data_IF_777675179953
#
_entry.id   IF_777675179953
#
_cell.length_a   1.000
_cell.length_b   1.000
_cell.length_c   1.000
_cell.angle_alpha   90.00
_cell.angle_beta   90.00
_cell.angle_gamma   90.00
#
_symmetry.space_group_name_H-M   'P 1'
#
loop_
_entity.id
_entity.type
_entity.pdbx_description
1 polymer ?
#
# COMPACT_ATOMS: atom_id res chain seq x y z
N UNK A 1 23.35 -13.41 9.85
CA UNK A 1 23.14 -12.26 11.48
C UNK A 1 21.75 -11.33 10.95
N UNK A 2 21.04 -11.43 11.91
CA UNK A 2 19.93 -10.11 12.28
C UNK A 2 21.04 -9.48 12.63
N UNK A 3 20.85 -8.12 11.89
CA UNK A 3 21.13 -6.56 12.22
C UNK A 3 19.72 -5.79 12.85
N UNK A 4 20.01 -5.14 13.88
CA UNK A 4 18.85 -4.66 14.52
C UNK A 4 19.08 -3.37 12.99
N UNK A 5 17.40 -2.68 13.23
CA UNK A 5 16.91 -1.60 12.81
C UNK A 5 17.40 -0.30 13.34
N UNK A 6 18.11 0.55 12.68
CA UNK A 6 18.71 1.95 13.96
C UNK A 6 17.74 3.10 13.23
N UNK A 7 17.09 4.04 13.95
CA UNK A 7 15.81 4.89 13.95
C UNK A 7 17.20 6.36 14.28
N UNK A 8 17.69 7.00 13.85
CA UNK A 8 18.40 8.16 14.18
C UNK A 8 17.99 9.22 14.10
N UNK A 9 18.87 10.35 14.66
CA UNK A 9 18.52 11.89 14.89
C UNK A 9 17.53 12.26 15.48
N UNK A 10 16.67 11.97 16.14
CA UNK A 10 16.09 12.97 17.56
C UNK A 10 17.19 13.93 18.04
N UNK A 11 16.51 14.92 17.50
CA UNK A 11 16.90 16.19 18.29
C UNK A 11 16.39 16.39 20.10
N UNK A 12 16.77 15.91 20.58
CA UNK A 12 16.32 15.76 21.88
C UNK A 12 16.67 17.12 22.81
N UNK A 13 15.09 17.83 22.75
CA UNK A 13 14.99 18.45 23.61
C UNK A 13 15.76 19.24 24.71
N UNK A 14 16.48 20.35 25.48
CA UNK A 14 17.06 20.65 26.29
C UNK A 14 17.05 19.81 27.80
N UNK A 15 15.96 19.71 27.85
CA UNK A 15 14.96 18.94 28.94
C UNK A 15 15.88 17.10 28.84
N UNK A 16 15.54 16.76 28.18
CA UNK A 16 16.42 14.75 27.69
C UNK A 16 17.40 14.98 28.04
N UNK A 17 18.38 15.75 28.07
CA UNK A 17 19.64 15.19 28.03
C UNK A 17 20.08 15.76 29.21
N UNK A 18 19.51 16.47 29.81
CA UNK A 18 19.88 16.32 31.67
C UNK A 18 21.42 17.53 31.80
N UNK A 19 21.80 17.93 30.38
CA UNK A 19 22.93 18.94 30.98
C UNK A 19 22.16 20.79 30.75
N UNK A 20 23.10 21.13 31.83
CA UNK A 20 22.94 22.14 32.38
C UNK A 20 23.35 23.24 30.96
N UNK A 21 23.03 24.56 31.18
CA UNK A 21 23.31 25.66 30.56
C UNK A 21 25.21 25.94 30.71
N UNK A 22 25.31 25.56 31.87
CA UNK A 22 27.17 25.92 31.71
C UNK A 22 27.79 24.61 31.35
N UNK A 23 27.15 23.43 31.20
CA UNK A 23 28.00 22.38 30.17
C UNK A 23 28.00 22.80 29.30
N UNK A 24 26.93 23.03 28.31
CA UNK A 24 26.13 23.62 27.05
C UNK A 24 27.57 24.58 26.38
N UNK A 25 27.52 25.36 27.28
CA UNK A 25 28.77 26.64 27.07
C UNK A 25 30.27 25.77 27.16
N UNK A 26 30.53 25.34 27.94
CA UNK A 26 31.56 24.20 27.74
C UNK A 26 31.89 23.56 26.68
N UNK A 27 30.62 23.35 25.58
CA UNK A 27 31.02 23.17 24.18
C UNK A 27 30.81 21.49 25.17
N UNK A 28 29.75 20.79 25.98
CA UNK A 28 29.22 19.80 25.59
C UNK A 28 28.60 19.27 25.05
N UNK A 29 28.22 18.55 24.42
CA UNK A 29 26.78 18.15 23.34
C UNK A 29 26.46 16.75 23.86
N UNK A 30 25.42 16.87 23.38
CA UNK A 30 24.25 15.44 23.83
C UNK A 30 24.53 14.67 23.07
N UNK A 31 24.18 13.37 23.89
CA UNK A 31 24.91 12.41 22.87
C UNK A 31 24.21 12.06 21.69
N UNK A 32 24.06 11.75 20.73
CA UNK A 32 22.95 11.61 19.79
C UNK A 32 21.67 10.38 19.96
N UNK A 33 20.99 10.92 20.14
CA UNK A 33 19.32 9.72 20.39
C UNK A 33 19.25 8.62 19.59
N UNK A 34 19.49 7.59 19.17
CA UNK A 34 19.02 6.38 18.41
C UNK A 34 17.72 5.07 18.96
N UNK A 35 16.82 5.04 18.46
CA UNK A 35 15.97 3.98 18.38
C UNK A 35 16.61 2.32 17.59
N UNK A 36 16.98 1.58 18.58
CA UNK A 36 17.11 0.33 17.96
C UNK A 36 16.00 -0.80 18.20
N UNK A 37 15.80 -1.57 17.23
CA UNK A 37 14.18 -2.26 17.22
C UNK A 37 14.47 -3.42 16.23
N UNK A 38 15.03 -4.74 16.54
CA UNK A 38 14.66 -6.11 15.89
C UNK A 38 13.67 -6.14 14.95
N UNK A 39 13.56 -6.75 13.78
CA UNK A 39 12.88 -7.08 12.92
C UNK A 39 12.32 -8.17 13.84
N UNK A 40 11.05 -8.67 13.68
CA UNK A 40 10.00 -9.54 13.97
C UNK A 40 9.97 -10.32 12.40
N UNK A 41 9.68 -9.90 11.36
CA UNK A 41 10.26 -10.80 10.11
C UNK A 41 10.53 -10.17 9.17
N UNK A 42 10.85 -10.59 7.98
CA UNK A 42 11.42 -9.93 6.48
C UNK A 42 10.87 -10.72 5.56
N UNK A 43 10.04 -10.22 4.60
CA UNK A 43 9.52 -11.09 3.63
C UNK A 43 10.14 -9.89 2.58
N UNK A 44 10.35 -11.06 1.71
CA UNK A 44 11.37 -10.53 0.35
C UNK A 44 10.30 -11.02 -0.68
N UNK A 45 10.36 -9.76 -1.83
CA UNK A 45 9.30 -10.20 -3.02
C UNK A 45 9.55 -11.57 -3.00
N UNK A 46 8.72 -12.02 -3.95
CA UNK A 46 8.60 -13.42 -4.42
C UNK A 46 8.89 -13.73 -5.09
N UNK A 47 9.04 -12.93 -6.60
CA UNK A 47 9.41 -12.92 -7.84
C UNK A 47 10.99 -11.81 -7.95
N UNK A 48 11.94 -12.44 -6.25
CA UNK A 48 13.12 -11.69 -5.76
C UNK A 48 14.23 -12.93 -6.42
N UNK A 49 15.41 -12.55 -7.83
CA UNK A 49 16.27 -13.35 -7.95
C UNK A 49 17.29 -13.36 -7.25
N UNK A 50 17.98 -13.71 -7.05
CA UNK A 50 19.98 -14.00 -6.48
C UNK A 50 20.37 -12.82 -7.44
N UNK A 51 20.30 -13.24 -8.83
CA UNK A 51 20.73 -13.38 -10.05
C UNK A 51 20.32 -11.56 -10.79
N UNK A 52 20.35 -10.42 -10.64
CA UNK A 52 20.17 -9.26 -11.32
C UNK A 52 19.63 -8.05 -10.77
N UNK A 53 18.72 -7.23 -10.92
CA UNK A 53 18.18 -6.12 -9.55
C UNK A 53 17.13 -5.84 -10.00
N UNK A 54 16.14 -6.74 -10.72
CA UNK A 54 14.65 -6.65 -10.69
C UNK A 54 14.00 -7.42 -9.46
N UNK A 55 12.91 -6.58 -8.86
CA UNK A 55 12.12 -7.22 -7.72
C UNK A 55 12.93 -7.60 -6.41
N UNK A 56 14.14 -6.80 -6.27
CA UNK A 56 15.40 -6.29 -5.49
C UNK A 56 14.76 -6.04 -3.95
N UNK A 57 13.33 -6.28 -3.73
CA UNK A 57 13.25 -5.56 -2.41
C UNK A 57 12.18 -6.35 -1.53
N UNK A 58 11.66 -5.52 -0.40
CA UNK A 58 12.06 -6.14 1.35
C UNK A 58 10.97 -5.84 2.00
N UNK A 59 9.74 -6.04 2.42
CA UNK A 59 9.44 -5.49 3.64
C UNK A 59 10.03 -6.39 5.41
N UNK A 60 9.88 -5.09 5.78
CA UNK A 60 10.68 -5.87 7.42
C UNK A 60 9.47 -5.48 8.35
N UNK A 61 8.88 -6.30 8.93
CA UNK A 61 7.89 -5.94 10.05
C UNK A 61 8.71 -5.89 11.35
N UNK A 62 8.40 -4.73 12.08
CA UNK A 62 9.27 -4.37 13.34
C UNK A 62 8.86 -5.20 14.54
N UNK A 63 9.59 -5.52 15.59
CA UNK A 63 8.97 -6.25 17.05
C UNK A 63 7.71 -5.71 16.98
N UNK A 64 8.14 -4.07 17.88
CA UNK A 64 6.52 -3.39 18.12
C UNK A 64 6.29 -2.01 17.06
N UNK A 65 5.44 -1.68 17.59
CA UNK A 65 4.72 -0.57 16.66
C UNK A 65 5.68 0.42 16.97
N UNK A 66 6.14 1.81 16.06
CA UNK A 66 7.38 2.84 16.73
C UNK A 66 6.38 4.20 16.59
N UNK A 67 6.02 4.69 17.55
CA UNK A 67 5.38 6.21 17.88
C UNK A 67 6.36 7.08 18.27
N UNK A 68 6.49 7.55 17.43
CA UNK A 68 7.34 9.14 17.66
C UNK A 68 6.96 10.30 16.61
N UNK A 69 7.22 11.27 17.56
CA UNK A 69 6.94 12.79 16.36
C UNK A 69 7.96 13.02 16.01
N UNK A 70 8.89 12.40 15.53
CA UNK A 70 10.51 12.57 14.60
C UNK A 70 10.39 11.87 13.84
N UNK A 71 9.62 10.53 13.77
CA UNK A 71 9.50 9.67 12.87
C UNK A 71 8.37 9.33 12.34
N UNK A 72 8.55 9.76 11.26
CA UNK A 72 7.49 10.26 10.02
C UNK A 72 7.43 8.84 9.07
N UNK A 73 6.09 7.72 8.96
CA UNK A 73 6.05 7.33 7.84
C UNK A 73 6.34 8.60 6.29
N UNK A 74 6.77 7.72 5.32
CA UNK A 74 7.01 7.87 3.80
C UNK A 74 5.46 7.79 3.34
N UNK A 75 5.08 8.32 2.16
CA UNK A 75 3.66 7.86 1.37
C UNK A 75 4.88 7.63 -0.02
N UNK A 76 3.64 6.39 0.05
CA UNK A 76 4.15 5.50 -1.17
C UNK A 76 3.37 6.16 -2.45
N UNK A 77 4.08 6.26 -3.95
CA UNK A 77 4.18 6.93 -4.44
C UNK A 77 3.01 6.77 -5.63
N UNK A 78 2.25 7.95 -5.90
CA UNK A 78 1.22 8.22 -6.44
C UNK A 78 1.21 7.66 -8.59
N UNK A 79 -0.31 7.68 -8.80
CA UNK A 79 0.19 7.98 -10.53
C UNK A 79 0.62 9.22 -11.10
N UNK A 80 -0.30 10.41 -9.91
CA UNK A 80 -0.10 11.22 -10.10
C UNK A 80 1.36 12.07 -10.10
N UNK A 81 2.19 11.72 -8.72
CA UNK A 81 4.08 12.01 -9.06
C UNK A 81 4.68 11.44 -9.82
N UNK A 82 3.93 9.77 -10.62
CA UNK A 82 4.59 9.44 -11.63
C UNK A 82 4.37 10.16 -12.94
N UNK A 83 3.62 10.73 -13.40
CA UNK A 83 3.26 11.08 -14.56
C UNK A 83 4.29 12.76 -14.66
N UNK A 84 4.16 13.51 -13.96
CA UNK A 84 4.85 14.42 -13.04
C UNK A 84 6.54 14.02 -13.64
N UNK A 85 6.83 13.06 -12.78
CA UNK A 85 8.18 12.95 -13.41
C UNK A 85 8.86 12.32 -14.30
N UNK A 86 8.00 12.14 -15.22
CA UNK A 86 8.38 12.20 -16.90
C UNK A 86 9.16 14.05 -17.14
N UNK A 87 8.20 14.53 -16.50
CA UNK A 87 8.64 16.03 -17.18
C UNK A 87 9.31 16.46 -15.84
N UNK A 88 9.60 16.51 -14.83
CA UNK A 88 10.12 17.10 -13.82
C UNK A 88 10.94 15.95 -13.00
N UNK A 89 12.16 15.90 -13.64
CA UNK A 89 13.32 15.17 -13.64
C UNK A 89 13.95 15.00 -11.80
N UNK A 90 13.43 15.85 -11.06
CA UNK A 90 14.56 16.52 -10.31
C UNK A 90 13.80 15.06 -8.93
N UNK A 91 14.88 14.72 -8.38
CA UNK A 91 14.69 13.42 -7.27
C UNK A 91 15.74 14.30 -5.67
N UNK A 92 15.32 14.05 -4.89
CA UNK A 92 16.46 13.88 -3.22
C UNK A 92 16.72 12.60 -2.70
N UNK A 93 18.27 12.22 -2.59
CA UNK A 93 18.10 10.97 -2.08
C UNK A 93 18.61 11.53 -0.41
N UNK A 94 17.81 10.70 0.33
CA UNK A 94 18.70 11.28 1.47
C UNK A 94 19.13 9.52 2.16
N UNK A 95 20.94 10.00 2.31
CA UNK A 95 21.49 8.67 3.13
C UNK A 95 23.14 9.22 3.84
N UNK A 96 22.98 8.90 4.28
CA UNK A 96 24.38 8.89 4.83
C UNK A 96 25.92 9.50 3.67
N UNK A 97 26.82 9.97 3.99
CA UNK A 97 27.63 10.66 2.74
C UNK A 97 28.59 9.77 3.01
N UNK A 98 29.04 8.88 4.08
CA UNK A 98 30.32 7.71 3.63
C UNK A 98 29.57 6.70 2.94
N UNK A 99 30.41 6.40 1.46
CA UNK A 99 30.09 5.00 0.65
C UNK A 99 30.26 4.21 1.65
N UNK A 100 31.09 4.17 2.59
CA UNK A 100 31.57 2.81 3.53
C UNK A 100 30.67 2.93 4.75
N UNK A 101 30.14 1.75 5.42
CA UNK A 101 29.35 1.92 6.60
C UNK A 101 30.64 2.31 7.65
N UNK A 102 30.80 3.53 8.44
CA UNK A 102 31.05 3.32 9.27
C UNK A 102 30.65 3.57 11.06
N UNK A 103 31.15 3.47 12.00
CA UNK A 103 30.73 3.89 13.05
C UNK A 103 29.45 5.06 12.95
N UNK A 104 28.45 4.39 13.48
CA UNK A 104 26.77 5.07 13.37
C UNK A 104 27.27 6.96 14.02
N UNK A 105 28.06 6.82 14.77
CA UNK A 105 28.19 8.22 15.69
C UNK A 105 29.14 9.42 14.65
N UNK A 106 29.62 8.27 13.64
CA UNK A 106 30.39 9.19 13.06
C UNK A 106 30.28 9.52 11.61
N UNK A 107 28.52 8.78 11.31
CA UNK A 107 28.29 9.29 10.00
C UNK A 107 27.09 10.39 9.48
N UNK A 108 27.50 11.15 8.74
CA UNK A 108 26.38 12.43 8.98
C UNK A 108 25.40 12.21 7.61
N UNK A 109 24.35 12.26 7.88
CA UNK A 109 23.24 12.03 6.83
C UNK A 109 22.81 14.05 5.87
N UNK A 110 22.67 13.34 4.80
CA UNK A 110 22.88 14.66 4.04
C UNK A 110 21.92 14.22 2.12
N UNK A 111 20.94 15.43 2.07
CA UNK A 111 20.13 15.67 1.11
C UNK A 111 21.42 15.79 -0.05
N UNK A 112 21.02 14.98 -0.94
CA UNK A 112 21.57 15.53 -2.07
C UNK A 112 20.36 15.26 -3.59
N UNK A 113 20.39 16.66 -4.25
CA UNK A 113 19.38 16.65 -5.18
C UNK A 113 19.73 16.13 -6.72
N UNK A 114 18.99 15.20 -6.94
CA UNK A 114 19.87 14.17 -8.37
C UNK A 114 18.68 14.72 -9.63
N UNK A 115 19.17 14.37 -10.50
CA UNK A 115 18.49 14.10 -11.87
C UNK A 115 17.95 12.78 -11.90
N UNK A 116 16.86 12.30 -11.79
CA UNK A 116 16.11 11.07 -11.84
C UNK A 116 15.99 10.56 -13.44
N UNK A 117 16.14 9.09 -14.12
CA UNK A 117 16.37 8.76 -15.71
C UNK A 117 14.91 7.69 -15.14
N UNK A 118 13.85 7.34 -16.72
CA UNK A 118 13.22 6.56 -16.41
C UNK A 118 13.64 5.35 -17.09
N UNK A 119 12.65 4.02 -16.81
CA UNK A 119 13.59 2.85 -16.74
C UNK A 119 13.64 2.45 -18.40
N UNK A 120 13.00 3.19 -19.30
CA UNK A 120 13.59 3.01 -20.90
C UNK A 120 14.79 3.75 -21.10
N UNK A 121 15.11 5.06 -20.33
CA UNK A 121 16.13 6.01 -20.54
C UNK A 121 17.34 4.77 -20.06
N UNK A 122 17.34 4.03 -18.76
CA UNK A 122 18.31 3.78 -18.24
C UNK A 122 18.45 2.56 -18.88
N UNK A 123 17.62 1.69 -19.24
CA UNK A 123 17.62 0.90 -20.20
C UNK A 123 18.85 0.74 -21.82
N UNK A 124 18.19 1.91 -22.25
CA UNK A 124 19.03 2.47 -23.17
C UNK A 124 20.40 2.88 -23.00
N UNK A 125 20.67 3.51 -22.09
CA UNK A 125 22.21 4.07 -21.54
C UNK A 125 23.10 2.87 -21.05
N UNK A 126 22.58 1.54 -20.46
CA UNK A 126 23.00 0.63 -20.54
C UNK A 126 23.58 -0.29 -21.71
N UNK A 127 22.02 -0.12 -22.37
CA UNK A 127 22.73 -0.58 -23.86
C UNK A 127 23.49 -0.30 -24.60
N UNK A 128 23.77 1.14 -24.37
CA UNK A 128 25.03 1.82 -25.27
C UNK A 128 26.48 1.48 -24.58
N UNK A 129 26.31 1.54 -23.26
CA UNK A 129 27.86 1.52 -22.45
C UNK A 129 27.49 -0.36 -22.33
N UNK A 130 27.35 -0.96 -22.66
CA UNK A 130 27.58 -2.63 -23.10
C UNK A 130 27.55 -3.11 -21.51
N UNK A 131 26.76 -2.64 -20.72
CA UNK A 131 26.62 -3.18 -19.48
C UNK A 131 25.39 -4.01 -19.29
N UNK A 132 25.05 -5.09 -19.90
CA UNK A 132 23.79 -5.83 -20.41
C UNK A 132 22.76 -5.08 -20.00
N UNK A 133 21.41 -5.79 -20.59
CA UNK A 133 20.42 -5.29 -20.20
C UNK A 133 19.48 -6.80 -19.48
N UNK A 134 20.13 -7.97 -18.99
CA UNK A 134 19.75 -8.85 -18.33
C UNK A 134 19.16 -8.67 -16.93
N UNK A 135 17.75 -9.24 -16.60
CA UNK A 135 17.62 -8.79 -14.68
C UNK A 135 17.05 -7.30 -14.40
N UNK A 136 17.07 -6.46 -15.21
CA UNK A 136 16.31 -5.11 -15.07
C UNK A 136 15.28 -4.75 -15.79
N UNK A 137 13.88 -5.51 -14.30
CA UNK A 137 12.50 -4.78 -14.59
C UNK A 137 12.28 -3.97 -13.51
N UNK A 138 11.46 -3.28 -13.81
CA UNK A 138 11.41 -2.35 -12.98
C UNK A 138 11.88 -1.14 -12.29
N UNK A 139 13.31 -0.67 -13.13
CA UNK A 139 14.42 -0.29 -12.48
C UNK A 139 14.32 1.36 -12.92
N UNK A 140 14.72 2.53 -11.96
CA UNK A 140 14.87 3.79 -12.27
C UNK A 140 16.50 3.82 -12.56
N UNK A 141 17.21 5.07 -12.56
CA UNK A 141 18.15 5.41 -12.73
C UNK A 141 18.47 6.97 -12.38
N UNK A 142 19.71 7.46 -11.40
CA UNK A 142 20.14 9.08 -11.12
C UNK A 142 21.30 9.09 -12.05
N UNK A 143 21.39 10.30 -11.97
CA UNK A 143 22.56 11.22 -11.71
C UNK A 143 23.69 10.89 -10.49
N UNK A 144 24.72 11.29 -10.32
CA UNK A 144 25.65 10.87 -9.33
C UNK A 144 26.08 9.28 -9.01
N UNK A 145 26.54 9.00 -7.62
CA UNK A 145 27.43 8.14 -7.80
C UNK A 145 27.30 7.63 -6.47
N UNK A 146 28.08 6.47 -5.59
CA UNK A 146 28.45 5.91 -4.25
C UNK A 146 27.19 6.09 -3.43
N UNK A 147 25.93 5.17 -4.02
CA UNK A 147 24.88 5.44 -3.57
C UNK A 147 24.96 3.92 -2.30
N UNK A 148 24.37 3.62 -1.87
CA UNK A 148 24.36 2.30 -0.64
C UNK A 148 22.83 1.93 -1.35
N UNK A 149 23.09 0.65 -1.33
CA UNK A 149 21.47 -0.81 -1.30
C UNK A 149 20.81 0.23 -0.37
N UNK A 150 19.90 0.32 -0.63
CA UNK A 150 18.34 0.59 0.12
C UNK A 150 18.10 2.19 0.76
N UNK A 151 19.15 2.65 0.11
CA UNK A 151 18.91 3.89 0.40
C UNK A 151 17.95 4.42 -0.53
N UNK A 152 17.54 5.50 -0.07
CA UNK A 152 15.71 5.82 -0.80
C UNK A 152 16.20 7.36 -1.45
N UNK A 153 14.97 6.76 -2.59
CA UNK A 153 14.59 8.41 -3.64
C UNK A 153 13.72 8.93 -3.52
N UNK A 154 13.05 10.27 -2.91
CA UNK A 154 11.79 10.78 -2.52
C UNK A 154 11.72 11.74 -3.54
N UNK A 155 10.57 12.27 -3.75
CA UNK A 155 10.01 13.27 -4.21
C UNK A 155 9.25 14.12 -3.46
N UNK A 156 8.97 15.62 -3.63
CA UNK A 156 8.50 16.15 -3.06
C UNK A 156 6.51 16.56 -4.00
N UNK A 157 5.81 15.92 -3.37
CA UNK A 157 4.53 16.13 -3.92
C UNK A 157 4.04 17.42 -3.93
N UNK A 158 3.28 16.98 -5.31
CA UNK A 158 2.18 18.99 -5.44
C UNK A 158 1.22 19.30 -4.24
N UNK A 159 0.82 17.98 -2.91
CA UNK A 159 0.12 18.26 -2.18
C UNK A 159 0.51 18.32 -1.06
N UNK A 160 1.60 18.08 -0.88
CA UNK A 160 2.94 18.78 0.37
C UNK A 160 3.48 17.34 0.71
N UNK A 161 3.09 16.36 0.71
CA UNK A 161 3.65 15.36 1.32
C UNK A 161 5.01 14.69 0.39
N UNK A 162 5.84 13.81 0.92
CA UNK A 162 7.40 13.49 0.10
C UNK A 162 6.84 12.33 0.04
N UNK A 163 6.82 11.77 -1.03
CA UNK A 163 6.56 10.44 -1.46
C UNK A 163 8.26 9.84 -2.02
N UNK A 164 7.85 8.08 -1.86
CA UNK A 164 9.24 7.44 -2.15
C UNK A 164 8.95 6.92 -3.29
N UNK A 165 9.82 7.33 -4.38
CA UNK A 165 9.57 7.11 -5.76
C UNK A 165 10.69 5.42 -5.71
N UNK A 166 11.73 5.48 -5.49
CA UNK A 166 12.69 4.48 -5.38
C UNK A 166 13.74 3.89 -4.71
N UNK A 167 14.40 2.62 -4.25
CA UNK A 167 14.99 2.09 -3.44
C UNK A 167 16.71 1.76 -4.09
N UNK A 168 17.58 2.40 -3.65
CA UNK A 168 18.48 2.18 -4.38
C UNK A 168 18.83 0.81 -3.97
N UNK A 169 20.06 0.09 -5.50
CA UNK A 169 20.22 -1.27 -5.19
C UNK A 169 21.27 -1.48 -5.17
N UNK A 170 21.84 -0.19 -5.43
CA UNK A 170 23.68 0.52 -5.21
C UNK A 170 24.48 1.34 -6.25
N UNK A 171 24.95 1.86 -6.61
CA UNK A 171 25.73 2.39 -6.82
C UNK A 171 27.07 2.86 -7.09
N UNK A 172 28.08 2.32 -8.50
CA UNK A 172 29.90 2.32 -8.21
C UNK A 172 30.30 3.45 -6.90
N UNK A 173 31.22 3.50 -6.95
CA UNK A 173 32.09 4.27 -6.16
C UNK A 173 32.02 5.52 -7.23
N UNK A 174 31.69 6.50 -6.49
CA UNK A 174 32.11 7.99 -7.39
C UNK A 174 33.97 8.64 -7.54
N UNK A 175 34.18 8.05 -8.51
CA UNK A 175 35.62 8.55 -9.54
C UNK A 175 35.64 10.08 -9.04
N UNK A 176 36.79 10.60 -9.12
CA UNK A 176 37.40 12.11 -8.90
C UNK A 176 36.80 12.74 -10.05
N UNK A 177 36.31 12.18 -11.32
CA UNK A 177 35.86 12.94 -12.32
C UNK A 177 34.29 12.59 -12.92
N UNK A 178 33.63 12.10 -11.79
CA UNK A 178 31.65 11.51 -12.10
C UNK A 178 31.50 13.03 -11.81
N UNK A 179 30.81 13.25 -12.93
CA UNK A 179 29.75 14.91 -13.18
C UNK A 179 28.85 14.56 -12.62
N UNK A 180 28.15 15.16 -11.64
CA UNK A 180 27.26 15.38 -10.31
C UNK A 180 26.10 15.70 -10.98
N UNK A 181 25.67 15.83 -12.47
CA UNK A 181 24.81 16.47 -13.41
C UNK A 181 24.48 15.49 -14.42
N UNK A 182 25.07 14.88 -14.93
CA UNK A 182 25.02 13.96 -15.87
C UNK A 182 24.87 12.31 -15.58
N UNK A 183 24.19 11.57 -16.31
CA UNK A 183 24.01 10.08 -16.21
C UNK A 183 25.80 10.01 -16.34
N UNK A 184 26.10 8.69 -15.28
CA UNK A 184 27.29 8.13 -15.62
C UNK A 184 27.54 7.01 -16.25
N UNK A 185 28.58 6.42 -16.73
CA UNK A 185 29.11 5.05 -17.85
C UNK A 185 28.33 4.31 -16.87
N UNK A 186 28.50 3.99 -15.50
CA UNK A 186 27.69 3.06 -14.78
C UNK A 186 27.04 4.07 -13.74
N UNK A 187 25.54 4.35 -13.96
CA UNK A 187 24.54 4.66 -13.08
C UNK A 187 24.28 3.90 -11.41
N UNK A 188 23.98 5.17 -11.07
CA UNK A 188 23.04 4.17 -9.61
C UNK A 188 22.06 3.86 -10.19
N UNK A 189 21.30 2.21 -9.84
CA UNK A 189 20.27 1.97 -9.85
C UNK A 189 19.45 1.75 -9.12
N UNK A 190 17.69 2.14 -8.99
CA UNK A 190 17.26 2.11 -8.03
C UNK A 190 15.72 1.36 -8.79
N UNK A 191 14.91 0.45 -8.02
CA UNK A 191 13.85 -0.01 -7.99
C UNK A 191 12.87 0.79 -7.75
N UNK A 192 11.49 1.00 -8.90
CA UNK A 192 10.72 1.64 -8.85
C UNK A 192 9.62 0.92 -8.28
N UNK A 193 9.29 1.83 -7.01
CA UNK A 193 8.78 1.43 -6.62
C UNK A 193 7.12 1.39 -6.60
N UNK A 194 6.39 2.19 -7.72
CA UNK A 194 5.28 2.53 -7.51
C UNK A 194 4.54 1.16 -8.08
N UNK A 195 5.14 0.17 -9.06
CA UNK A 195 4.77 -0.99 -9.93
C UNK A 195 4.36 -2.02 -8.61
N UNK A 196 4.73 -2.24 -7.35
CA UNK A 196 4.93 -2.62 -6.38
C UNK A 196 4.08 -2.54 -5.54
N UNK A 197 3.29 -1.20 -5.59
CA UNK A 197 2.47 -0.70 -3.92
C UNK A 197 1.24 -1.90 -3.71
N UNK A 198 0.84 -2.15 -4.98
CA UNK A 198 -0.11 -3.20 -4.54
C UNK A 198 0.18 -4.57 -3.39
N UNK A 199 1.46 -5.02 -4.24
CA UNK A 199 2.14 -5.59 -3.18
C UNK A 199 2.71 -5.62 -1.91
N UNK A 200 3.07 -4.56 -1.61
CA UNK A 200 2.93 -3.91 -0.59
C UNK A 200 2.14 -3.56 0.40
N UNK A 201 0.62 -3.03 0.19
CA UNK A 201 -0.22 -3.53 0.32
C UNK A 201 -1.16 -4.55 0.72
N UNK A 202 -0.65 -5.17 0.16
CA UNK A 202 -1.29 -6.48 -0.01
C UNK A 202 -0.36 -7.22 1.26
N UNK A 203 0.60 -7.19 0.93
CA UNK A 203 1.72 -7.91 2.53
C UNK A 203 1.36 -7.26 4.05
N UNK A 204 1.19 -5.89 3.69
CA UNK A 204 0.61 -5.05 5.04
C UNK A 204 -0.91 -5.40 5.49
N UNK A 205 -1.81 -5.77 5.00
CA UNK A 205 -3.16 -5.86 5.06
C UNK A 205 -3.21 -7.39 4.97
N UNK A 206 -2.51 -8.65 4.85
CA UNK A 206 -2.35 -9.88 5.21
C UNK A 206 -1.64 -9.93 6.34
N UNK A 207 -0.81 -8.85 6.69
CA UNK A 207 -0.29 -9.38 8.35
C UNK A 207 -0.83 -8.65 9.32
N UNK A 208 -1.75 -7.20 9.10
CA UNK A 208 -2.43 -6.31 9.57
C UNK A 208 -3.47 -7.00 10.40
N UNK A 209 -4.76 -7.47 9.32
CA UNK A 209 -5.56 -8.28 9.65
C UNK A 209 -6.35 -9.71 9.38
N UNK A 210 -6.67 -10.33 10.48
CA UNK A 210 -7.07 -11.74 9.86
C UNK A 210 -7.66 -11.74 8.92
N UNK A 211 -7.35 -12.89 8.17
CA UNK A 211 -7.47 -13.14 6.65
C UNK A 211 -8.97 -12.82 6.40
N UNK A 212 -9.34 -12.07 5.49
CA UNK A 212 -10.39 -11.20 5.80
C UNK A 212 -11.49 -11.85 5.17
N UNK A 213 -10.91 -13.10 4.46
CA UNK A 213 -12.23 -14.09 3.94
C UNK A 213 -11.43 -15.08 3.83
N UNK A 214 -12.16 -16.34 3.70
CA UNK A 214 -11.90 -17.67 3.87
C UNK A 214 -11.40 -17.98 2.46
N UNK A 215 -10.38 -19.23 2.22
CA UNK A 215 -9.64 -18.77 0.72
C UNK A 215 -10.22 -19.64 -0.47
N UNK A 216 -11.68 -19.55 -0.36
CA UNK A 216 -12.56 -19.67 -1.02
C UNK A 216 -13.41 -18.76 -1.51
N UNK A 217 -12.76 -17.36 -1.03
CA UNK A 217 -14.13 -16.08 -1.36
C UNK A 217 -13.38 -14.90 -1.63
N UNK A 218 -13.02 -14.79 -2.46
CA UNK A 218 -12.43 -13.33 -3.01
C UNK A 218 -13.40 -12.67 -3.33
N UNK A 219 -12.58 -10.90 -3.27
CA UNK A 219 -12.94 -9.33 -4.23
C UNK A 219 -12.60 -10.00 -5.50
N UNK A 220 -13.68 -9.34 -6.52
CA UNK A 220 -14.03 -9.57 -7.53
C UNK A 220 -13.17 -8.58 -8.67
N UNK A 221 -13.36 -7.36 -7.96
CA UNK A 221 -12.25 -6.62 -8.26
C UNK A 221 -10.74 -6.07 -7.82
N UNK A 222 -10.59 -6.71 -7.07
CA UNK A 222 -9.61 -7.42 -6.37
C UNK A 222 -8.70 -8.21 -7.65
N UNK A 223 -8.19 -7.46 -9.07
CA UNK A 223 -7.48 -8.18 -10.09
C UNK A 223 -6.59 -8.80 -9.89
N UNK A 224 -6.46 -9.85 -10.40
CA UNK A 224 -6.20 -11.46 -9.98
C UNK A 224 -5.13 -11.63 -8.61
N UNK A 225 -5.62 -11.76 -7.74
CA UNK A 225 -4.83 -12.45 -6.92
C UNK A 225 -4.23 -13.50 -7.04
N UNK A 226 -2.80 -13.41 -6.77
CA UNK A 226 -1.63 -14.77 -7.19
C UNK A 226 -1.75 -15.79 -7.22
N UNK A 227 -2.66 -15.86 -8.46
CA UNK A 227 -2.99 -17.16 -8.46
C UNK A 227 -2.18 -17.86 -9.68
N UNK A 228 -1.57 -18.78 -9.30
CA UNK A 228 -0.41 -19.52 -10.21
C UNK A 228 -0.89 -19.42 -11.60
N UNK A 229 -0.04 -18.91 -12.53
CA UNK A 229 -0.75 -18.97 -13.88
C UNK A 229 -1.03 -20.37 -14.58
N UNK A 230 -2.10 -20.38 -14.56
CA UNK A 230 -3.08 -21.61 -14.72
C UNK A 230 -3.26 -21.86 -16.27
N UNK A 231 -2.29 -21.33 -17.02
CA UNK A 231 -2.15 -21.87 -18.38
C UNK A 231 -1.33 -23.08 -18.45
N UNK A 232 -1.04 -23.50 -17.62
CA UNK A 232 -0.50 -25.21 -17.84
C UNK A 232 -1.60 -25.69 -17.58
N UNK A 233 -2.55 -25.43 -16.69
CA UNK A 233 -3.56 -26.29 -16.30
C UNK A 233 -4.87 -26.39 -17.91
N UNK A 234 -4.80 -27.32 -18.54
CA UNK A 234 -5.88 -27.68 -19.63
C UNK A 234 -7.57 -26.71 -18.72
N UNK A 235 -7.40 -25.65 -19.67
CA UNK A 235 -8.49 -24.08 -19.53
C UNK A 235 -9.93 -25.00 -19.85
N UNK A 236 -10.69 -25.62 -19.08
CA UNK A 236 -11.89 -25.99 -18.97
C UNK A 236 -12.88 -24.95 -19.40
N UNK A 237 -13.54 -25.19 -20.74
CA UNK A 237 -14.28 -24.02 -20.96
C UNK A 237 -15.13 -23.44 -20.26
N UNK A 238 -15.21 -22.15 -20.05
CA UNK A 238 -15.85 -21.01 -18.86
C UNK A 238 -17.32 -21.50 -19.57
N UNK A 239 -18.65 -21.86 -18.97
CA UNK A 239 -20.15 -22.57 -19.28
C UNK A 239 -20.36 -20.90 -18.83
N UNK A 240 -20.51 -20.11 -20.18
CA UNK A 240 -21.34 -18.67 -20.00
C UNK A 240 -23.07 -19.07 -19.86
N UNK A 241 -22.83 -19.52 -18.91
CA UNK A 241 -24.69 -19.21 -18.51
C UNK A 241 -25.09 -18.22 -18.76
N UNK A 242 -26.16 -17.79 -19.42
CA UNK A 242 -26.86 -16.36 -19.50
C UNK A 242 -27.09 -15.42 -18.06
N UNK A 243 -26.30 -14.81 -17.73
CA UNK A 243 -26.11 -14.37 -16.67
C UNK A 243 -27.34 -12.79 -16.56
N UNK A 244 -28.71 -13.35 -16.17
CA UNK A 244 -29.47 -12.39 -15.57
C UNK A 244 -29.14 -12.35 -14.26
N UNK A 245 -28.45 -11.61 -13.50
CA UNK A 245 -28.42 -10.96 -12.70
C UNK A 245 -29.69 -10.22 -11.59
N UNK A 246 -30.23 -10.40 -10.48
CA UNK A 246 -30.98 -9.58 -10.31
C UNK A 246 -30.47 -8.35 -9.07
N UNK A 247 -30.69 -7.07 -9.23
CA UNK A 247 -30.22 -6.07 -7.93
C UNK A 247 -31.94 -6.00 -7.03
N UNK A 248 -31.35 -6.61 -5.43
CA UNK A 248 -32.35 -6.28 -4.52
C UNK A 248 -31.68 -5.20 -4.39
N UNK A 249 -33.01 -4.24 -3.84
CA UNK A 249 -32.59 -3.09 -3.39
C UNK A 249 -33.50 -2.74 -1.73
N UNK A 250 -33.09 -1.98 -1.50
CA UNK A 250 -33.87 -2.21 0.62
C UNK A 250 -33.44 -0.29 0.61
N UNK A 251 -34.00 0.47 0.85
CA UNK A 251 -34.00 2.26 1.80
C UNK A 251 -35.24 2.76 0.72
N UNK A 252 -35.56 3.52 1.18
CA UNK A 252 -36.41 4.25 0.51
C UNK A 252 -35.86 5.41 -0.76
N UNK A 253 -34.21 5.79 -0.29
CA UNK A 253 -33.39 6.13 -0.84
C UNK A 253 -33.08 5.66 -1.99
N UNK A 254 -33.43 4.16 -1.87
CA UNK A 254 -32.96 3.50 -3.42
C UNK A 254 -33.85 3.59 -4.45
N UNK A 255 -35.29 4.19 -4.39
CA UNK A 255 -36.25 4.40 -5.07
C UNK A 255 -36.70 6.08 -5.65
N UNK A 256 -35.75 6.84 -4.78
CA UNK A 256 -35.80 8.30 -5.51
C UNK A 256 -35.09 8.58 -6.50
N UNK A 257 -35.25 9.32 -7.29
CA UNK A 257 -34.74 9.68 -8.93
C UNK A 257 -33.72 9.92 -8.82
N UNK A 258 -32.75 9.82 -9.83
CA UNK A 258 -31.28 9.66 -9.70
C UNK A 258 -30.54 11.13 -9.49
N UNK A 259 -31.12 12.39 -9.30
CA UNK A 259 -31.36 13.27 -8.93
C UNK A 259 -30.82 13.54 -7.42
N UNK A 260 -31.36 12.83 -6.52
CA UNK A 260 -32.11 12.49 -5.13
C UNK A 260 -30.96 11.73 -4.81
N UNK A 261 -30.69 10.08 -5.37
CA UNK A 261 -29.88 9.79 -5.30
C UNK A 261 -28.22 10.39 -5.16
N UNK A 262 -27.98 10.99 -5.73
CA UNK A 262 -26.65 11.14 -5.72
C UNK A 262 -26.36 12.38 -4.27
N UNK A 263 -27.61 12.96 -4.00
CA UNK A 263 -26.95 13.38 -2.32
C UNK A 263 -26.61 12.35 -1.31
N UNK A 264 -26.56 11.07 -1.25
CA UNK A 264 -26.43 9.86 -0.39
C UNK A 264 -25.03 9.73 -1.49
N UNK A 265 -23.45 9.99 -0.24
CA UNK A 265 -22.38 9.63 -0.72
C UNK A 265 -21.78 7.90 -0.56
N UNK A 266 -21.50 7.60 -2.15
CA UNK A 266 -20.91 6.22 -1.84
C UNK A 266 -19.96 6.10 -0.97
N UNK A 267 -20.17 4.77 0.26
CA UNK A 267 -19.42 4.59 1.31
C UNK A 267 -18.56 3.10 1.03
N UNK A 268 -19.78 2.12 0.60
CA UNK A 268 -18.91 0.53 0.53
C UNK A 268 -19.55 -0.10 -0.52
N UNK A 269 -18.84 -0.80 -1.24
CA UNK A 269 -18.86 -1.39 -2.94
C UNK A 269 -17.74 -2.33 -3.07
N UNK A 270 -18.55 -3.34 -2.94
CA UNK A 270 -17.36 -4.51 -3.14
C UNK A 270 -18.66 -5.89 -3.99
N UNK A 271 -17.41 -6.31 -5.24
CA UNK A 271 -17.64 -7.35 -5.72
C UNK A 271 -16.88 -8.70 -5.00
N UNK A 272 -17.60 -9.60 -5.17
CA UNK A 272 -17.33 -11.17 -4.73
C UNK A 272 -17.66 -12.22 -5.59
N UNK A 273 -16.60 -12.92 -5.57
CA UNK A 273 -16.28 -13.87 -6.51
C UNK A 273 -16.00 -15.25 -5.46
N UNK A 274 -17.09 -16.35 -5.48
CA UNK A 274 -16.67 -17.53 -4.30
C UNK A 274 -16.41 -18.91 -5.81
N UNK A 275 -15.70 -19.62 -5.08
CA UNK A 275 -15.14 -20.72 -5.89
C UNK A 275 -15.45 -21.87 -4.82
N UNK A 276 -16.27 -22.89 -5.71
CA UNK A 276 -16.53 -24.33 -5.01
C UNK A 276 -15.95 -24.90 -5.98
N UNK A 277 -15.12 -26.01 -5.39
CA UNK A 277 -14.47 -27.48 -5.82
C UNK A 277 -14.26 -28.09 -4.58
N UNK A 278 -15.05 -29.36 -4.73
CA UNK A 278 -16.44 -29.82 -5.21
C UNK A 278 -17.59 -28.64 -5.48
N UNK A 279 -18.80 -29.19 -6.03
CA UNK A 279 -19.96 -28.06 -5.93
C UNK A 279 -20.30 -28.19 -4.26
N UNK A 280 -20.99 -26.79 -3.81
CA UNK A 280 -21.58 -26.61 -2.89
C UNK A 280 -22.65 -25.84 -2.53
N UNK A 281 -22.84 -25.15 -1.37
CA UNK A 281 -23.89 -24.39 -0.83
C UNK A 281 -23.29 -23.09 -0.04
N UNK A 282 -23.56 -22.27 -0.15
CA UNK A 282 -22.99 -20.95 0.56
C UNK A 282 -24.09 -20.43 1.21
N UNK A 283 -23.63 -20.22 2.55
CA UNK A 283 -24.40 -19.36 3.26
C UNK A 283 -23.48 -18.11 3.84
N UNK A 284 -24.40 -16.65 3.47
CA UNK A 284 -23.69 -15.52 4.12
C UNK A 284 -24.40 -14.62 5.12
N UNK A 285 -23.06 -14.37 6.31
CA UNK A 285 -23.83 -13.23 6.99
C UNK A 285 -22.91 -12.27 6.64
N UNK A 286 -23.07 -10.93 6.20
CA UNK A 286 -22.21 -10.10 5.80
C UNK A 286 -22.77 -8.96 7.03
N UNK A 287 -21.75 -8.45 8.15
CA UNK A 287 -22.48 -7.75 9.08
C UNK A 287 -21.59 -6.10 8.99
N UNK A 288 -22.39 -5.32 8.68
CA UNK A 288 -21.18 -3.96 8.00
C UNK A 288 -21.71 -3.30 8.73
N UNK A 289 -20.52 -2.21 9.48
CA UNK A 289 -20.85 -1.12 10.17
C UNK A 289 -20.37 0.04 9.69
N UNK A 290 -21.07 1.65 9.06
CA UNK A 290 -21.13 2.61 8.45
C UNK A 290 -19.81 2.99 9.86
N UNK A 291 -19.05 4.04 8.89
CA UNK A 291 -18.27 5.01 9.96
C UNK A 291 -18.99 6.06 10.81
N UNK A 292 -18.39 6.88 11.86
CA UNK A 292 -18.55 7.27 12.84
C UNK A 292 -19.30 8.71 11.56
N UNK A 293 -20.87 9.23 12.03
CA UNK A 293 -21.83 10.05 11.42
C UNK A 293 -22.15 9.84 10.68
N UNK A 294 -22.09 8.26 9.91
CA UNK A 294 -22.90 7.89 8.36
C UNK A 294 -23.98 6.71 9.15
N UNK A 295 -25.26 7.59 7.85
CA UNK A 295 -26.29 6.72 8.00
C UNK A 295 -26.62 5.71 6.99
N UNK A 296 -26.79 4.55 6.96
CA UNK A 296 -27.24 3.70 5.73
C UNK A 296 -28.67 4.41 5.45
N UNK A 297 -28.45 4.37 3.93
CA UNK A 297 -29.90 5.12 3.48
C UNK A 297 -30.13 4.19 2.45
N UNK A 298 -29.69 3.27 1.57
CA UNK A 298 -29.73 2.45 0.71
C UNK A 298 -28.82 1.60 0.68
N UNK A 299 -29.41 -0.03 0.05
CA UNK A 299 -28.15 -1.10 -0.14
C UNK A 299 -28.71 -1.80 -1.12
N UNK A 300 -27.59 -2.03 -2.15
CA UNK A 300 -28.20 -2.78 -3.50
C UNK A 300 -27.39 -4.22 -2.82
N UNK A 301 -27.98 -5.12 -3.65
CA UNK A 301 -27.39 -6.42 -3.63
C UNK A 301 -27.67 -7.28 -4.95
N UNK A 302 -26.68 -7.35 -6.02
CA UNK A 302 -26.73 -7.74 -7.23
C UNK A 302 -26.28 -9.50 -6.74
N UNK A 303 -27.35 -9.97 -7.40
CA UNK A 303 -26.56 -11.23 -7.51
C UNK A 303 -27.34 -12.64 -8.44
N UNK A 304 -27.24 -14.14 -8.38
CA UNK A 304 -28.03 -14.52 -9.78
C UNK A 304 -29.55 -14.68 -9.73
N UNK A 305 -30.76 -14.72 -10.81
CA UNK A 305 -31.50 -14.43 -10.36
C UNK A 305 -32.64 -16.45 -9.20
N UNK A 306 -31.61 -17.21 -9.75
CA UNK A 306 -32.36 -18.41 -9.33
C UNK A 306 -31.53 -18.71 -8.02
N UNK A 307 -31.16 -17.73 -7.34
CA UNK A 307 -30.26 -18.35 -5.53
C UNK A 307 -31.14 -17.65 -4.82
N UNK A 308 -32.23 -17.90 -4.49
CA UNK A 308 -32.88 -17.59 -3.11
C UNK A 308 -33.03 -15.69 -3.00
N UNK A 309 -34.06 -15.41 -2.22
CA UNK A 309 -34.33 -14.45 -1.88
C UNK A 309 -33.17 -13.80 -0.71
N UNK A 310 -32.91 -12.38 -0.73
CA UNK A 310 -31.94 -12.10 0.46
C UNK A 310 -32.74 -11.20 1.08
N UNK A 311 -31.93 -11.56 2.42
CA UNK A 311 -32.84 -10.46 4.01
C UNK A 311 -31.53 -9.27 4.15
N UNK A 312 -32.27 -8.55 3.69
CA UNK A 312 -31.03 -6.72 4.11
C UNK A 312 -32.05 -6.25 5.56
N UNK A 313 -30.89 -5.86 6.36
CA UNK A 313 -31.97 -5.47 7.78
C UNK A 313 -30.93 -4.49 8.32
N UNK A 314 -31.61 -3.53 9.23
CA UNK A 314 -30.25 -2.28 9.22
C UNK A 314 -29.97 -1.41 8.50
N UNK A 315 -31.48 -1.16 7.32
CA UNK A 315 -31.35 0.43 7.01
C UNK A 315 -31.99 1.25 7.39
N UNK A 316 -31.57 2.60 7.52
CA UNK A 316 -32.12 3.38 8.30
C UNK A 316 -30.93 3.22 9.61
N UNK A 317 -30.25 2.52 9.86
CA UNK A 317 -29.44 2.90 10.97
C UNK A 317 -27.87 2.64 10.76
N UNK A 318 -27.15 2.55 11.60
CA UNK A 318 -25.43 2.48 11.35
C UNK A 318 -25.15 0.87 11.05
N UNK A 319 -25.66 0.25 11.69
CA UNK A 319 -25.16 -1.35 11.38
C UNK A 319 -26.38 -2.18 10.16
N UNK A 320 -25.77 -2.90 9.03
CA UNK A 320 -26.48 -3.24 8.34
C UNK A 320 -25.90 -5.04 8.34
N UNK A 321 -27.31 -5.65 8.05
CA UNK A 321 -26.84 -7.53 7.94
C UNK A 321 -27.36 -7.46 6.74
N UNK A 322 -26.61 -7.95 6.11
CA UNK A 322 -27.52 -8.85 4.97
C UNK A 322 -26.80 -10.42 4.59
N UNK A 323 -28.01 -11.19 4.75
CA UNK A 323 -28.27 -12.40 5.05
C UNK A 323 -28.49 -13.04 3.80
N UNK A 324 -28.04 -13.86 2.90
CA UNK A 324 -28.48 -14.90 2.31
C UNK A 324 -28.26 -16.16 1.66
N UNK A 325 -28.93 -17.13 1.49
CA UNK A 325 -28.25 -18.79 1.29
C UNK A 325 -28.40 -19.00 -0.13
N UNK A 326 -27.58 -19.88 -1.14
CA UNK A 326 -27.51 -20.59 -2.14
C UNK A 326 -27.95 -21.97 -2.06
N UNK A 327 -28.61 -22.05 -3.35
CA UNK A 327 -28.73 -23.32 -3.66
C UNK A 327 -26.67 -24.13 -4.32
N UNK A 328 -26.99 -25.30 -4.49
CA UNK A 328 -25.40 -25.74 -5.11
C UNK A 328 -25.13 -24.97 -6.11
N UNK A 329 -24.26 -24.90 -6.04
CA UNK A 329 -23.58 -24.03 -7.50
C UNK A 329 -22.47 -24.96 -7.97
N UNK A 330 -22.13 -25.07 -9.33
CA UNK A 330 -20.90 -26.32 -9.50
C UNK A 330 -19.65 -25.57 -9.69
N UNK A 331 -19.22 -24.44 -9.84
CA UNK A 331 -18.31 -23.78 -9.93
C UNK A 331 -17.88 -22.46 -9.03
N UNK A 332 -18.38 -21.71 -9.55
CA UNK A 332 -18.28 -19.91 -9.14
C UNK A 332 -19.49 -19.36 -9.03
N UNK A 333 -20.17 -18.59 -8.06
CA UNK A 333 -20.90 -17.79 -7.51
C UNK A 333 -20.32 -16.02 -7.45
N UNK A 334 -20.97 -15.05 -7.66
CA UNK A 334 -21.18 -13.87 -8.06
C UNK A 334 -21.90 -13.35 -7.67
N UNK A 335 -21.63 -12.24 -6.38
CA UNK A 335 -22.39 -11.13 -6.41
C UNK A 335 -22.01 -10.18 -5.79
N UNK A 336 -22.49 -8.72 -5.57
CA UNK A 336 -22.02 -7.17 -5.23
C UNK A 336 -23.23 -6.52 -4.39
N UNK A 337 -22.24 -5.92 -3.58
CA UNK A 337 -23.11 -5.37 -2.57
C UNK A 337 -22.51 -3.73 -2.69
N UNK A 338 -23.44 -3.21 -2.77
CA UNK A 338 -23.36 -1.20 -2.93
C UNK A 338 -23.80 -0.67 -1.85
N UNK A 339 -23.53 0.23 -1.19
CA UNK A 339 -24.22 1.00 0.06
C UNK A 339 -24.16 2.47 0.07
N UNK A 340 -25.07 3.19 0.03
CA UNK A 340 -25.28 4.62 0.14
C UNK A 340 -25.52 5.00 1.64
N UNK A 341 -24.83 5.83 2.21
CA UNK A 341 -25.32 6.63 3.20
C UNK A 341 -25.20 8.22 2.85
N UNK A 342 -25.93 8.53 4.14
CA UNK A 342 -25.99 10.05 4.50
C UNK A 342 -25.37 10.37 5.68
N UNK A 343 -24.78 11.86 6.17
CA UNK A 343 -24.46 12.75 7.12
C UNK A 343 -25.89 12.18 7.66
N UNK A 344 -25.35 11.70 9.08
CA UNK A 344 -26.27 11.64 10.05
C UNK A 344 -27.16 12.59 10.67
N UNK A 345 -28.31 12.29 11.01
CA UNK A 345 -28.97 13.64 12.11
C UNK A 345 -28.91 13.55 13.06
N UNK A 346 -29.34 15.04 14.43
CA UNK A 346 -29.47 14.22 15.59
C UNK A 346 -30.68 13.43 15.72
N UNK A 347 -31.34 13.45 15.19
CA UNK A 347 -32.77 12.15 15.13
C UNK A 347 -32.24 10.64 15.08
N UNK A 348 -31.14 10.76 13.54
CA UNK A 348 -30.66 9.80 13.42
C UNK A 348 -29.88 9.04 14.60
N UNK A 349 -29.27 9.86 15.15
CA UNK A 349 -27.98 9.16 15.94
C UNK A 349 -28.93 8.86 17.33
N UNK A 350 -30.29 9.76 17.73
CA UNK A 350 -30.93 9.15 18.73
C UNK A 350 -31.33 7.79 18.54
N UNK A 351 -32.12 7.51 17.60
CA UNK A 351 -32.76 6.40 16.77
C UNK A 351 -31.95 5.24 17.29
N UNK A 352 -30.42 4.80 17.02
CA UNK A 352 -29.64 3.66 16.88
C UNK A 352 -28.55 3.83 17.93
N UNK A 353 -28.52 5.07 19.04
CA UNK A 353 -28.06 5.03 19.92
C UNK A 353 -27.93 3.55 20.73
N UNK A 354 -28.90 2.68 20.93
CA UNK A 354 -29.00 1.48 21.71
C UNK A 354 -28.39 0.51 20.85
N UNK A 355 -28.06 0.40 19.42
CA UNK A 355 -27.06 -0.61 19.03
C UNK A 355 -25.61 0.06 18.77
N UNK A 356 -25.05 1.35 19.23
CA UNK A 356 -24.19 1.46 19.06
C UNK A 356 -23.08 0.44 20.60
N UNK A 357 -22.23 -0.18 20.34
CA UNK A 357 -21.59 -0.62 21.12
C UNK A 357 -19.95 0.55 22.38
N UNK A 358 -20.20 0.10 23.39
CA UNK A 358 -19.24 0.97 23.70
C UNK A 358 -17.51 0.59 23.68
N UNK A 359 -16.93 1.71 23.88
CA UNK A 359 -15.71 1.34 23.02
C UNK A 359 -15.43 0.92 21.44
N UNK A 360 -15.87 1.38 20.78
CA UNK A 360 -16.07 1.36 19.04
C UNK A 360 -16.08 3.12 18.79
N UNK A 361 -14.82 3.39 18.63
CA UNK A 361 -14.73 4.92 18.55
C UNK A 361 -14.21 5.03 16.97
#
# INVERSE_FOLDING_TARGET
MRGNIVFGDYERDEEDCGLTLQQIKIGIRCPRAYIEIPPQDITPHPEYTRFGVGNSLALIKLIRPLKSHYMIPICLPTVHERMKKKRQKTVFLIDYISTVPRDFDSERLAKKSLRLYTHRECKQHRMKARLGSEGVTHVLCSSGCGVRPGATIISHSSDGPFELIGLAAGGAPCHRRSMRRRLNNEPPLYIDVFPYNNWIMNVITAHHLPKPYPNNFMLADAGPGIGINKSYLRKRRKQKSGWRARTFMTGNFCYLNTKFQKLASYFYSEKFEVNADPPAKLNVILKISAGIECTIVCARLTMPNRLTKPTIDGVGGYNITVTFNTEWFPYSFFFSLALHGRNSTQSDIQSWLSERKPGFW
#
